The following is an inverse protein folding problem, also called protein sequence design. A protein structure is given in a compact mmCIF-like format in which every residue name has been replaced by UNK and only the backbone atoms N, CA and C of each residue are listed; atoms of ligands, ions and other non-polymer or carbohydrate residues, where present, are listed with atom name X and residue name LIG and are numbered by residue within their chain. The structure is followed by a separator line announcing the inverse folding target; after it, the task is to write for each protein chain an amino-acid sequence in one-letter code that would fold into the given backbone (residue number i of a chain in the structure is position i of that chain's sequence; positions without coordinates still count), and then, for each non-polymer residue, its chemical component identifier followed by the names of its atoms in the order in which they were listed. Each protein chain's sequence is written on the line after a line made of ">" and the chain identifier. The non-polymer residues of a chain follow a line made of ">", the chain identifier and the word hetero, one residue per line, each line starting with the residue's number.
data_IF_322536150439
#
_entry.id   IF_322536150439
#
_cell.length_a   1.000
_cell.length_b   1.000
_cell.length_c   1.000
_cell.angle_alpha   90.00
_cell.angle_beta   90.00
_cell.angle_gamma   90.00
#
_symmetry.space_group_name_H-M   'P 1'
#
loop_
_entity.id
_entity.type
_entity.pdbx_description
1 polymer ?
#
# COMPACT_ATOMS: atom_id res chain seq x y z
N UNK A 1 13.98 9.73 -5.13
CA UNK A 1 13.34 8.42 -4.63
C UNK A 1 12.02 7.99 -4.93
N UNK A 2 11.52 6.91 -6.27
CA UNK A 2 10.80 6.52 -6.31
C UNK A 2 9.84 6.18 -5.63
N UNK A 3 8.46 6.78 -5.08
CA UNK A 3 7.66 5.94 -3.55
C UNK A 3 6.91 5.11 -4.84
N UNK A 4 7.23 3.89 -5.04
CA UNK A 4 6.40 3.02 -5.40
C UNK A 4 4.83 2.63 -4.66
N UNK A 5 3.94 2.86 -5.20
CA UNK A 5 2.69 2.84 -4.98
C UNK A 5 2.16 1.62 -4.68
N UNK A 6 2.10 0.74 -3.96
CA UNK A 6 2.18 -0.86 -3.56
C UNK A 6 1.06 -1.11 -4.62
N UNK A 7 0.97 -2.36 -4.88
CA UNK A 7 -0.30 -3.14 -5.41
C UNK A 7 -0.83 -3.98 -4.49
N UNK A 8 -0.30 -3.95 -3.31
CA UNK A 8 -1.12 -4.85 -2.67
C UNK A 8 -2.78 -4.95 -2.18
N UNK A 9 -3.39 -5.84 -1.07
CA UNK A 9 -4.70 -5.29 -0.90
C UNK A 9 -5.34 -4.70 -0.30
N UNK A 10 -4.00 -3.37 0.74
CA UNK A 10 -5.00 -2.00 1.64
C UNK A 10 -6.11 -1.80 0.81
N UNK A 11 -6.62 -1.37 -0.34
CA UNK A 11 -7.38 -0.96 -0.60
C UNK A 11 -8.60 -1.62 -1.09
N UNK A 12 -8.62 -2.78 -1.18
CA UNK A 12 -9.43 -3.93 -1.17
C UNK A 12 -10.13 -4.64 0.08
N UNK A 13 -9.50 -4.49 1.01
CA UNK A 13 -9.65 -4.62 2.73
C UNK A 13 -10.57 -3.84 3.05
N UNK A 14 -9.90 -2.59 2.78
CA UNK A 14 -10.39 -1.37 3.42
C UNK A 14 -11.72 -0.86 2.77
N UNK A 15 -12.05 -0.96 1.47
CA UNK A 15 -13.17 -1.11 0.66
C UNK A 15 -14.11 -2.00 1.42
N UNK A 16 -13.92 -3.06 1.28
CA UNK A 16 -14.86 -4.43 1.53
C UNK A 16 -15.30 -4.33 3.78
N UNK A 17 -14.29 -3.87 4.27
CA UNK A 17 -14.67 -3.39 5.68
C UNK A 17 -15.55 -2.10 5.91
N UNK A 18 -15.47 -1.31 5.08
CA UNK A 18 -15.84 0.19 5.17
C UNK A 18 -17.07 0.18 4.19
N UNK A 19 -17.94 -0.88 3.56
CA UNK A 19 -19.05 -1.02 3.09
C UNK A 19 -19.88 -1.33 4.34
N UNK A 20 -21.05 -0.25 3.84
CA UNK A 20 -22.28 -0.45 5.33
C UNK A 20 -22.89 -1.68 5.50
N UNK A 21 -23.66 -1.70 6.65
CA UNK A 21 -24.13 -3.11 7.06
C UNK A 21 -25.27 -3.69 6.11
N UNK A 22 -25.81 -2.90 5.52
CA UNK A 22 -26.80 -2.44 4.70
C UNK A 22 -26.71 -2.70 2.86
N UNK A 23 -25.27 -3.01 2.91
CA UNK A 23 -25.24 -3.31 1.44
C UNK A 23 -25.13 -4.58 1.02
N UNK A 24 -26.23 -5.19 0.59
CA UNK A 24 -26.33 -6.87 0.00
C UNK A 24 -26.30 -7.12 -1.07
N UNK A 25 -25.72 -6.23 -1.72
CA UNK A 25 -25.54 -6.19 -3.63
C UNK A 25 -24.35 -7.44 -3.62
N UNK A 26 -24.31 -7.99 -4.86
CA UNK A 26 -23.07 -8.39 -5.25
C UNK A 26 -21.60 -7.68 -5.38
N UNK A 27 -20.63 -8.21 -5.32
CA UNK A 27 -19.58 -7.34 -5.46
C UNK A 27 -18.60 -8.08 -6.35
N UNK A 28 -18.38 -7.41 -7.60
CA UNK A 28 -17.07 -7.61 -8.29
C UNK A 28 -15.74 -7.18 -7.87
N UNK A 29 -14.71 -7.71 -7.99
CA UNK A 29 -13.61 -7.05 -7.39
C UNK A 29 -12.68 -7.25 -8.65
N UNK A 30 -11.96 -7.11 -9.47
CA UNK A 30 -10.55 -7.44 -10.19
C UNK A 30 -9.49 -6.47 -9.66
N UNK A 31 -8.48 -7.30 -9.68
CA UNK A 31 -7.41 -6.41 -9.20
C UNK A 31 -6.09 -7.10 -9.64
N UNK A 32 -5.27 -5.91 -10.29
CA UNK A 32 -3.91 -6.05 -11.52
C UNK A 32 -2.94 -5.74 -10.91
N UNK A 33 -1.29 -6.37 -11.03
CA UNK A 33 -0.44 -5.95 -10.96
C UNK A 33 0.02 -6.29 -12.65
N UNK A 34 1.12 -5.58 -12.67
CA UNK A 34 2.18 -6.02 -13.68
C UNK A 34 3.29 -7.01 -13.09
N UNK A 35 3.74 -7.19 -11.37
CA UNK A 35 4.57 -7.58 -11.05
C UNK A 35 3.88 -8.53 -10.64
N UNK A 36 4.29 -10.46 -11.22
CA UNK A 36 3.86 -11.59 -10.62
C UNK A 36 4.08 -11.28 -8.80
N UNK A 37 5.03 -10.91 -8.45
CA UNK A 37 5.43 -11.43 -7.57
C UNK A 37 4.10 -10.56 -6.12
N UNK A 38 4.00 -9.76 -6.40
CA UNK A 38 2.75 -8.99 -5.92
C UNK A 38 1.18 -9.75 -5.90
N UNK A 39 1.08 -10.03 -7.55
CA UNK A 39 0.17 -10.93 -7.58
C UNK A 39 -0.11 -12.23 -6.68
N UNK A 40 1.10 -12.99 -6.84
CA UNK A 40 0.75 -13.88 -6.01
C UNK A 40 0.65 -13.94 -4.61
N UNK A 41 1.48 -12.55 -3.65
CA UNK A 41 1.08 -13.02 -2.69
C UNK A 41 0.08 -12.45 -2.50
N UNK A 42 -0.53 -11.12 -3.02
CA UNK A 42 -2.21 -11.08 -3.12
C UNK A 42 -3.09 -12.22 -3.27
N UNK A 43 -2.94 -13.50 -4.17
CA UNK A 43 -3.41 -14.78 -4.29
C UNK A 43 -2.98 -15.86 -2.89
N UNK A 44 -2.35 -15.47 -2.47
CA UNK A 44 -1.89 -16.20 -1.07
C UNK A 44 -3.01 -15.65 0.02
N UNK A 45 -2.93 -14.34 0.12
CA UNK A 45 -3.54 -13.55 1.26
C UNK A 45 -4.94 -13.54 0.46
N UNK A 46 -5.44 -13.72 -0.03
CA UNK A 46 -6.92 -14.04 -0.82
C UNK A 46 -7.21 -14.96 -0.14
N UNK A 47 -6.63 -16.60 -0.84
CA UNK A 47 -7.21 -17.48 -0.63
C UNK A 47 -7.30 -18.15 1.29
N UNK A 48 -6.34 -17.64 1.92
CA UNK A 48 -6.31 -17.65 2.95
C UNK A 48 -7.37 -17.31 3.85
N UNK A 49 -7.98 -15.81 3.30
CA UNK A 49 -9.30 -15.40 4.10
C UNK A 49 -10.64 -16.12 3.51
N UNK A 50 -10.51 -16.01 2.07
CA UNK A 50 -11.80 -16.52 1.64
C UNK A 50 -12.00 -18.27 1.81
N UNK A 51 -10.80 -18.92 2.36
CA UNK A 51 -10.63 -20.16 3.04
C UNK A 51 -11.25 -20.23 4.62
N UNK A 52 -10.97 -18.84 5.43
CA UNK A 52 -10.90 -18.85 6.78
C UNK A 52 -12.37 -18.07 6.98
N UNK A 53 -13.40 -17.89 6.07
CA UNK A 53 -14.44 -17.33 6.19
C UNK A 53 -15.49 -18.45 5.51
N UNK A 54 -15.06 -19.54 5.50
CA UNK A 54 -15.68 -20.23 5.00
C UNK A 54 -16.32 -21.14 5.67
N UNK A 55 -17.87 -21.36 6.36
CA UNK A 55 -18.71 -21.86 7.35
C UNK A 55 -18.08 -23.74 6.90
N UNK A 56 -17.73 -24.26 6.00
CA UNK A 56 -17.70 -25.60 5.92
C UNK A 56 -16.25 -25.85 6.26
N UNK A 57 -15.51 -24.71 6.65
CA UNK A 57 -13.86 -25.51 7.12
C UNK A 57 -14.30 -25.71 8.28
N UNK A 58 -13.68 -26.94 8.74
CA UNK A 58 -13.81 -27.83 9.88
C UNK A 58 -12.99 -26.88 10.81
N UNK A 59 -11.86 -26.28 10.23
CA UNK A 59 -11.14 -25.82 10.60
C UNK A 59 -11.04 -24.25 10.61
N UNK A 60 -11.66 -23.82 10.71
CA UNK A 60 -12.23 -22.08 10.80
C UNK A 60 -11.66 -21.50 12.33
N UNK A 61 -10.91 -21.11 12.38
CA UNK A 61 -10.10 -20.27 13.62
C UNK A 61 -10.70 -19.26 13.57
N UNK A 62 -10.58 -19.03 15.21
CA UNK A 62 -11.21 -18.04 15.39
C UNK A 62 -10.94 -16.86 14.53
N UNK A 63 -11.90 -15.26 14.05
CA UNK A 63 -11.31 -14.28 13.31
C UNK A 63 -10.64 -13.84 13.69
N UNK A 64 -10.20 -13.76 15.02
CA UNK A 64 -9.01 -12.62 15.98
C UNK A 64 -7.66 -13.07 15.36
N UNK A 65 -7.42 -15.03 15.66
CA UNK A 65 -6.23 -15.04 15.14
C UNK A 65 -6.06 -15.31 13.51
N UNK A 66 -7.27 -15.65 12.68
CA UNK A 66 -6.81 -15.46 10.91
C UNK A 66 -6.36 -14.25 10.86
N UNK A 67 -6.64 -12.74 11.57
CA UNK A 67 -6.50 -11.52 11.12
C UNK A 67 -5.15 -11.57 11.20
N UNK A 68 -4.36 -12.05 12.67
CA UNK A 68 -2.99 -11.81 13.06
C UNK A 68 -2.15 -12.40 11.94
N UNK A 69 -2.74 -13.55 12.12
CA UNK A 69 -1.72 -14.49 10.89
C UNK A 69 -1.54 -13.71 9.26
N UNK A 70 -2.94 -13.13 8.50
CA UNK A 70 -2.60 -11.93 7.19
C UNK A 70 -1.89 -11.12 7.63
N UNK A 71 -1.63 -10.40 8.97
CA UNK A 71 -1.08 -9.45 9.31
C UNK A 71 0.58 -9.54 9.34
N UNK A 72 0.56 -10.77 9.74
CA UNK A 72 2.36 -11.51 10.02
C UNK A 72 3.07 -11.66 8.67
N UNK A 73 2.09 -12.56 7.80
CA UNK A 73 2.01 -12.78 6.35
C UNK A 73 2.65 -11.75 5.62
N UNK A 74 1.96 -10.43 5.76
CA UNK A 74 1.75 -9.55 5.28
C UNK A 74 2.87 -8.26 5.26
N UNK A 75 3.25 -8.46 6.48
CA UNK A 75 4.25 -7.19 7.01
C UNK A 75 5.65 -7.83 7.72
N UNK A 76 5.03 -9.30 8.54
CA UNK A 76 6.19 -9.38 9.31
C UNK A 76 7.41 -9.94 8.52
N UNK A 77 8.69 -9.59 8.47
CA UNK A 77 9.75 -10.41 8.02
C UNK A 77 10.11 -12.37 8.78
N UNK A 78 9.42 -12.34 9.72
CA UNK A 78 9.77 -13.64 10.46
C UNK A 78 8.28 -14.13 10.76
N UNK A 79 7.86 -15.47 11.04
CA UNK A 79 6.40 -15.57 11.46
C UNK A 79 6.84 -16.72 12.56
N UNK A 80 5.64 -17.26 13.15
CA UNK A 80 5.89 -18.35 14.36
C UNK A 80 5.37 -19.75 12.77
N UNK A 81 5.62 -20.56 13.92
CA UNK A 81 5.17 -21.90 13.11
C UNK A 81 3.88 -21.52 13.05
N UNK A 82 2.73 -21.26 13.97
CA UNK A 82 1.52 -21.49 13.93
C UNK A 82 0.99 -21.00 12.61
N UNK A 83 1.46 -19.26 12.03
CA UNK A 83 1.51 -18.58 10.84
C UNK A 83 1.86 -19.74 9.39
N UNK A 84 2.56 -20.51 9.16
CA UNK A 84 3.41 -21.09 8.61
C UNK A 84 2.14 -22.25 8.27
N UNK A 85 1.91 -22.86 9.74
CA UNK A 85 0.77 -23.85 9.64
C UNK A 85 -0.52 -23.92 8.95
N UNK A 86 -1.05 -22.28 9.35
CA UNK A 86 -2.21 -21.66 8.57
C UNK A 86 -1.80 -21.75 7.08
N UNK A 87 -0.61 -21.22 6.68
CA UNK A 87 -0.50 -21.01 4.82
C UNK A 87 -0.27 -22.35 4.74
N UNK A 88 0.28 -23.15 5.28
CA UNK A 88 0.32 -24.71 4.29
C UNK A 88 -0.48 -25.62 4.48
N UNK A 89 -1.73 -25.40 5.74
CA UNK A 89 -2.90 -26.16 6.25
C UNK A 89 -3.87 -26.13 5.17
N UNK A 90 -4.30 -25.00 4.89
CA UNK A 90 -5.17 -23.89 4.12
C UNK A 90 -4.69 -23.49 2.48
N UNK A 91 -3.55 -23.06 2.29
CA UNK A 91 -3.46 -22.72 0.70
C UNK A 91 -3.36 -23.62 -0.16
N UNK A 92 -1.81 -24.68 0.59
CA UNK A 92 -1.53 -25.80 -0.43
C UNK A 92 -2.83 -26.37 -1.19
N UNK A 93 -4.17 -27.02 -0.02
CA UNK A 93 -4.54 -28.05 -0.70
C UNK A 93 -5.57 -27.12 -1.72
N UNK A 94 -5.35 -25.92 -1.84
CA UNK A 94 -6.28 -25.34 -2.45
C UNK A 94 -6.11 -25.31 -4.03
N UNK A 95 -4.76 -25.20 -3.87
CA UNK A 95 -3.68 -24.47 -5.30
C UNK A 95 -2.66 -26.20 -5.79
N UNK A 96 -2.92 -27.00 -5.05
CA UNK A 96 -2.55 -28.28 -5.66
C UNK A 96 -2.59 -28.60 -6.76
N UNK A 97 -4.15 -28.84 -7.24
CA UNK A 97 -4.42 -29.54 -8.31
C UNK A 97 -4.24 -28.35 -9.85
N UNK A 98 -4.37 -26.72 -9.22
CA UNK A 98 -3.81 -25.59 -9.93
C UNK A 98 -2.38 -26.02 -10.30
N UNK A 99 -1.50 -26.27 -9.71
CA UNK A 99 -0.02 -26.25 -9.74
C UNK A 99 0.56 -27.57 -10.78
N UNK A 100 -0.40 -28.85 -10.37
CA UNK A 100 0.21 -30.27 -11.11
C UNK A 100 -0.33 -29.39 -12.35
N UNK A 101 -1.69 -29.19 -12.73
CA UNK A 101 -1.99 -28.59 -14.46
C UNK A 101 -1.08 -27.88 -14.48
N UNK A 102 -0.73 -26.93 -13.85
CA UNK A 102 0.27 -25.74 -14.78
C UNK A 102 1.96 -26.29 -14.70
N UNK A 103 1.86 -27.38 -13.89
CA UNK A 103 3.50 -28.25 -14.37
C UNK A 103 4.12 -28.66 -15.85
N UNK A 104 2.53 -29.12 -16.23
CA UNK A 104 2.36 -29.88 -17.48
C UNK A 104 2.29 -29.24 -18.63
N UNK A 105 1.86 -27.84 -18.62
CA UNK A 105 1.51 -26.88 -19.86
C UNK A 105 3.07 -26.53 -20.17
N UNK A 106 3.14 -26.31 -21.54
CA UNK A 106 4.23 -25.48 -21.90
C UNK A 106 4.76 -23.84 -21.31
N UNK A 107 5.93 -23.72 -21.13
CA UNK A 107 6.49 -22.31 -20.64
C UNK A 107 5.40 -21.06 -21.17
N UNK A 108 5.41 -20.17 -20.63
CA UNK A 108 4.82 -18.75 -20.52
C UNK A 108 3.28 -19.58 -20.79
N UNK A 109 2.49 -20.52 -21.65
CA UNK A 109 1.20 -20.98 -21.30
C UNK A 109 0.25 -20.17 -20.50
N UNK A 110 -0.43 -19.39 -20.20
CA UNK A 110 -1.56 -18.89 -19.63
C UNK A 110 -2.84 -20.34 -19.18
N UNK A 111 -2.61 -20.14 -17.58
CA UNK A 111 -4.07 -21.26 -17.43
C UNK A 111 -4.72 -20.39 -16.75
N UNK A 112 -5.99 -20.59 -16.23
CA UNK A 112 -7.04 -19.89 -15.38
C UNK A 112 -7.85 -20.44 -14.60
N UNK A 113 -7.59 -20.44 -12.85
CA UNK A 113 -8.55 -21.85 -11.71
C UNK A 113 -9.53 -20.58 -11.24
N UNK A 114 -10.26 -20.67 -11.02
CA UNK A 114 -11.82 -20.71 -10.42
C UNK A 114 -11.93 -21.60 -9.16
N UNK A 115 -12.10 -20.84 -8.32
CA UNK A 115 -12.18 -21.33 -6.82
C UNK A 115 -13.95 -20.77 -6.16
N UNK A 116 -14.48 -21.82 -5.95
CA UNK A 116 -16.18 -21.58 -5.33
C UNK A 116 -15.91 -21.65 -3.93
N UNK A 117 -16.10 -20.57 -3.22
CA UNK A 117 -16.71 -20.75 -1.50
C UNK A 117 -17.59 -20.76 -1.12
N UNK A 118 -17.98 -20.87 -0.03
CA UNK A 118 -19.68 -21.15 0.63
C UNK A 118 -20.02 -19.68 0.47
N UNK A 119 -21.75 -18.95 0.55
CA UNK A 119 -21.82 -17.62 0.51
C UNK A 119 -21.85 -16.99 -0.94
N UNK A 120 -21.59 -18.00 -2.37
CA UNK A 120 -21.31 -17.97 -3.42
C UNK A 120 -20.25 -16.81 -3.72
N UNK A 121 -19.10 -17.30 -2.84
CA UNK A 121 -18.07 -16.40 -3.15
C UNK A 121 -17.25 -17.42 -4.53
N UNK A 122 -16.37 -16.29 -5.02
CA UNK A 122 -15.04 -17.00 -5.90
C UNK A 122 -14.12 -16.03 -5.99
N UNK A 123 -13.16 -17.22 -6.48
CA UNK A 123 -11.67 -16.37 -7.22
C UNK A 123 -11.49 -16.84 -8.06
N UNK A 124 -11.39 -16.22 -9.48
CA UNK A 124 -10.58 -16.41 -10.73
C UNK A 124 -9.48 -15.73 -10.51
N UNK A 125 -8.13 -16.64 -10.74
CA UNK A 125 -7.06 -16.24 -10.89
C UNK A 125 -6.53 -17.07 -12.58
N UNK A 126 -5.99 -15.93 -13.19
CA UNK A 126 -5.50 -16.34 -14.27
C UNK A 126 -3.65 -15.70 -14.03
N UNK A 127 -2.74 -17.02 -14.50
CA UNK A 127 -1.52 -16.68 -14.18
C UNK A 127 -0.43 -17.54 -15.69
N UNK A 128 0.32 -17.20 -15.70
CA UNK A 128 1.50 -18.32 -16.56
C UNK A 128 1.77 -19.34 -15.53
N UNK A 129 1.98 -20.09 -16.77
CA UNK A 129 2.63 -21.36 -16.03
C UNK A 129 3.73 -21.59 -15.10
N UNK A 130 4.84 -20.42 -15.33
CA UNK A 130 5.91 -20.23 -14.40
C UNK A 130 5.49 -19.28 -13.16
N UNK A 131 4.40 -18.89 -13.40
CA UNK A 131 3.90 -17.91 -11.92
C UNK A 131 2.88 -18.45 -11.23
N UNK A 132 1.97 -19.72 -11.57
CA UNK A 132 1.54 -21.35 -10.97
C UNK A 132 2.65 -22.08 -10.10
N UNK A 133 3.97 -21.53 -10.62
CA UNK A 133 4.86 -22.42 -9.84
C UNK A 133 5.12 -22.11 -8.93
N UNK A 134 5.24 -20.67 -8.85
CA UNK A 134 5.90 -19.78 -7.57
C UNK A 134 4.25 -19.53 -6.05
N UNK A 135 3.35 -19.60 -6.74
CA UNK A 135 2.18 -19.80 -5.75
C UNK A 135 2.40 -21.15 -4.75
N UNK A 136 2.81 -22.07 -5.03
CA UNK A 136 3.18 -22.53 -4.02
C UNK A 136 4.59 -22.89 -3.52
N UNK A 137 5.43 -22.39 -4.35
CA UNK A 137 7.07 -22.19 -3.79
C UNK A 137 6.73 -21.00 -2.66
N UNK A 138 5.46 -19.72 -2.73
CA UNK A 138 5.36 -18.94 -1.67
C UNK A 138 4.66 -19.72 -0.35
N UNK A 139 4.66 -20.90 -0.46
CA UNK A 139 3.94 -21.21 0.72
C UNK A 139 4.52 -21.90 1.18
N UNK A 140 5.91 -22.20 1.19
CA UNK A 140 6.93 -23.42 1.34
C UNK A 140 8.56 -22.44 1.92
N UNK A 141 9.14 -22.86 3.34
CA UNK A 141 10.10 -22.54 3.49
C UNK A 141 11.41 -22.91 2.52
N UNK A 142 12.01 -21.89 1.93
CA UNK A 142 13.39 -22.63 1.09
C UNK A 142 14.26 -23.48 2.17
N UNK A 143 14.52 -24.44 1.86
CA UNK A 143 14.95 -25.78 2.40
C UNK A 143 16.81 -25.07 2.83
N UNK A 144 17.23 -24.23 2.19
CA UNK A 144 18.32 -24.02 2.08
C UNK A 144 18.23 -22.27 3.12
N UNK A 145 17.23 -21.86 3.36
CA UNK A 145 17.08 -20.55 3.97
C UNK A 145 17.08 -20.45 5.56
N UNK A 146 17.81 -20.77 6.62
CA UNK A 146 17.99 -20.79 8.12
C UNK A 146 17.14 -19.06 7.98
N UNK A 147 17.03 -19.01 9.24
CA UNK A 147 16.53 -18.06 10.04
C UNK A 147 17.78 -16.55 10.40
N UNK A 148 18.81 -17.11 10.47
CA UNK A 148 20.37 -16.31 10.54
C UNK A 148 20.39 -15.96 8.86
N UNK A 149 20.53 -16.41 8.00
CA UNK A 149 20.79 -16.09 6.83
C UNK A 149 19.79 -15.40 6.44
N UNK A 150 18.19 -15.01 6.33
CA UNK A 150 17.69 -14.44 5.89
C UNK A 150 17.75 -12.95 6.89
N UNK A 151 17.70 -13.21 8.24
CA UNK A 151 18.10 -12.31 9.33
C UNK A 151 19.06 -11.31 8.53
N UNK A 152 20.57 -11.82 8.47
CA UNK A 152 21.87 -11.24 8.16
C UNK A 152 21.39 -10.55 6.30
N UNK A 153 19.97 -11.30 5.40
CA UNK A 153 20.09 -10.52 4.16
C UNK A 153 19.46 -9.21 4.55
N UNK A 154 18.04 -9.77 5.23
CA UNK A 154 17.15 -8.54 5.61
C UNK A 154 18.13 -7.20 6.09
N UNK A 155 19.45 -7.70 7.07
CA UNK A 155 19.93 -6.87 8.14
C UNK A 155 20.95 -6.09 7.18
N UNK A 156 20.97 -6.53 6.03
CA UNK A 156 22.36 -6.41 5.13
C UNK A 156 22.02 -4.67 4.17
N UNK A 157 20.64 -4.97 4.14
CA UNK A 157 19.81 -3.58 3.57
C UNK A 157 19.60 -2.59 4.49
N UNK A 158 18.49 -3.00 5.55
CA UNK A 158 17.61 -2.28 6.55
C UNK A 158 19.13 -1.63 7.38
N UNK A 159 19.85 -2.98 7.64
CA UNK A 159 20.60 -1.56 8.80
C UNK A 159 22.20 -1.63 8.34
N UNK A 160 22.11 -1.89 6.67
CA UNK A 160 23.66 -1.59 5.77
C UNK A 160 24.59 -0.40 6.63
N UNK A 161 25.55 -0.38 6.60
CA UNK A 161 26.75 0.25 7.63
C UNK A 161 26.34 1.76 6.87
N UNK A 162 26.51 1.75 5.46
CA UNK A 162 27.03 2.74 4.51
C UNK A 162 25.42 4.05 4.26
N UNK A 163 24.69 3.45 5.09
CA UNK A 163 23.07 3.62 5.25
C UNK A 163 22.79 4.42 6.90
N UNK A 164 23.66 4.84 7.47
CA UNK A 164 23.50 5.05 8.96
C UNK A 164 23.21 6.50 8.85
N UNK A 165 23.80 7.46 8.23
CA UNK A 165 23.37 8.91 8.27
C UNK A 165 21.84 8.88 7.80
N UNK A 166 21.81 8.18 6.43
CA UNK A 166 20.44 8.24 6.01
C UNK A 166 19.53 7.97 7.30
N UNK A 167 19.49 6.90 8.06
CA UNK A 167 18.39 6.18 9.15
C UNK A 167 18.49 7.18 9.97
N UNK A 168 20.02 7.86 10.62
CA UNK A 168 20.12 8.62 11.70
C UNK A 168 18.80 10.10 11.49
N UNK A 169 19.42 10.41 10.07
CA UNK A 169 18.45 11.73 9.56
C UNK A 169 16.74 11.62 9.33
N UNK A 170 16.16 10.26 9.12
CA UNK A 170 15.33 9.40 9.24
C UNK A 170 14.23 9.97 10.77
N UNK A 171 15.28 8.67 11.57
CA UNK A 171 15.06 9.14 13.49
C UNK A 171 15.43 10.85 13.61
N UNK A 172 15.85 11.36 13.45
CA UNK A 172 15.90 12.76 13.81
C UNK A 172 14.63 13.82 13.09
N UNK A 173 13.80 12.93 12.63
CA UNK A 173 12.22 13.99 11.94
C UNK A 173 11.20 13.80 12.98
N UNK A 174 11.85 12.24 13.75
CA UNK A 174 10.32 12.05 14.19
C UNK A 174 9.75 13.01 15.57
N UNK A 175 8.66 12.71 15.79
CA UNK A 175 7.74 13.65 16.55
C UNK A 175 8.47 13.40 18.07
N UNK A 176 8.48 12.04 18.75
CA UNK A 176 9.24 12.03 19.81
C UNK A 176 10.59 11.04 19.51
N UNK A 177 11.80 10.86 20.94
CA UNK A 177 12.65 9.79 20.68
C UNK A 177 12.04 8.32 21.08
N UNK A 178 11.07 8.19 21.44
CA UNK A 178 10.38 6.93 21.84
C UNK A 178 9.94 6.22 20.83
N UNK A 179 9.52 6.65 19.49
CA UNK A 179 9.18 6.54 18.35
C UNK A 179 10.24 5.84 17.46
N UNK A 180 11.57 6.38 17.90
CA UNK A 180 12.81 6.43 16.75
C UNK A 180 13.28 4.86 17.79
N UNK A 181 13.10 4.96 19.05
CA UNK A 181 12.93 3.26 19.25
C UNK A 181 12.14 1.91 18.99
N UNK A 182 11.09 2.20 18.44
CA UNK A 182 10.12 1.73 18.21
C UNK A 182 10.36 0.95 16.39
N UNK A 183 10.61 2.29 15.87
CA UNK A 183 11.60 2.04 14.30
C UNK A 183 12.24 1.02 14.16
N UNK A 184 13.63 1.71 15.10
CA UNK A 184 14.91 1.02 15.28
C UNK A 184 15.07 -0.43 15.58
N UNK A 185 13.62 -0.60 16.39
CA UNK A 185 13.07 -2.26 16.43
C UNK A 185 12.90 -3.07 15.59
N UNK A 186 11.41 -2.25 14.76
CA UNK A 186 11.53 -2.79 13.46
C UNK A 186 12.69 -3.36 12.21
N UNK A 187 13.09 -1.81 12.65
CA UNK A 187 14.81 -2.46 11.30
C UNK A 187 15.41 -3.52 11.83
N UNK A 188 15.04 -4.04 13.20
CA UNK A 188 16.57 -4.82 13.48
C UNK A 188 15.89 -6.59 13.49
N UNK A 189 14.16 -6.60 14.12
CA UNK A 189 13.41 -7.79 13.89
C UNK A 189 12.83 -8.31 12.66
N UNK A 190 12.53 -6.91 11.65
CA UNK A 190 11.06 -6.80 11.14
C UNK A 190 9.76 -7.28 11.60
N UNK A 191 9.20 -6.82 12.27
CA UNK A 191 8.79 -7.82 13.05
C UNK A 191 7.59 -6.62 13.11
N UNK A 192 6.17 -6.77 12.54
CA UNK A 192 5.10 -5.83 12.86
C UNK A 192 4.14 -6.44 14.05
N UNK A 193 4.70 -5.86 15.59
CA UNK A 193 3.99 -6.31 17.08
C UNK A 193 4.12 -5.21 17.49
N UNK A 194 3.43 -4.84 18.60
CA UNK A 194 3.47 -4.25 19.70
C UNK A 194 4.86 -4.45 20.60
N UNK A 195 5.63 -3.34 21.37
CA UNK A 195 6.72 -2.85 21.45
C UNK A 195 6.94 -4.03 22.74
N UNK A 196 6.19 -4.19 23.53
CA UNK A 196 6.25 -5.08 24.39
C UNK A 196 5.99 -6.80 24.71
N UNK A 197 5.66 -6.91 22.80
CA UNK A 197 5.01 -8.50 23.00
C UNK A 197 6.75 -8.90 22.95
N UNK A 198 6.05 -10.30 23.30
CA UNK A 198 7.48 -11.22 23.66
C UNK A 198 8.09 -11.85 21.64
N UNK A 199 8.81 -11.47 21.45
CA UNK A 199 9.64 -12.16 20.12
C UNK A 199 10.05 -13.82 19.84
N UNK A 200 9.76 -14.77 20.72
CA UNK A 200 10.09 -15.68 21.04
C UNK A 200 8.83 -16.71 20.15
N UNK A 201 9.67 -17.00 19.29
CA UNK A 201 8.87 -18.40 18.16
C UNK A 201 8.63 -17.88 16.99
N UNK A 202 9.12 -16.07 16.68
CA UNK A 202 9.21 -15.86 15.22
C UNK A 202 10.45 -15.63 14.73
N UNK A 203 10.92 -16.97 14.31
CA UNK A 203 12.26 -17.98 13.81
C UNK A 203 12.23 -17.89 12.52
N UNK A 204 10.71 -18.35 11.72
CA UNK A 204 10.30 -18.45 10.73
C UNK A 204 10.93 -17.64 9.54
N UNK A 205 11.64 -17.70 8.39
CA UNK A 205 11.49 -16.75 7.38
C UNK A 205 10.11 -16.78 6.86
N UNK A 206 9.55 -15.52 6.88
CA UNK A 206 8.40 -15.68 5.70
C UNK A 206 8.33 -16.23 4.70
N UNK A 207 7.69 -17.01 3.68
CA UNK A 207 8.08 -17.01 2.24
C UNK A 207 7.56 -16.40 1.72
N UNK A 208 6.42 -15.80 1.81
CA UNK A 208 6.28 -14.79 0.66
C UNK A 208 6.94 -13.98 0.39
N UNK A 209 7.87 -13.02 1.99
CA UNK A 209 8.93 -12.49 1.35
C UNK A 209 10.04 -12.81 1.06
N UNK A 210 10.70 -13.36 1.59
CA UNK A 210 11.68 -14.65 1.34
C UNK A 210 11.70 -15.60 0.12
N UNK A 211 11.65 -15.23 -0.70
CA UNK A 211 10.95 -16.11 -1.72
C UNK A 211 12.29 -16.71 -2.65
N UNK A 212 13.16 -15.24 -2.88
CA UNK A 212 14.30 -15.73 -3.61
C UNK A 212 15.73 -15.61 -2.90
N UNK A 213 15.32 -15.99 -1.60
CA UNK A 213 16.45 -16.93 -0.67
C UNK A 213 17.71 -15.74 -0.44
N UNK A 214 17.86 -14.87 -1.58
CA UNK A 214 19.50 -14.29 -1.46
C UNK A 214 19.31 -13.03 -1.25
N UNK A 215 18.60 -12.46 -1.94
CA UNK A 215 18.13 -11.43 -1.38
C UNK A 215 16.99 -10.82 -1.10
N UNK A 216 16.69 -9.14 0.03
CA UNK A 216 15.52 -8.33 0.28
C UNK A 216 14.90 -7.41 -0.50
N UNK A 217 13.43 -7.81 -0.69
CA UNK A 217 12.81 -7.32 -2.01
C UNK A 217 12.56 -5.86 -1.89
N UNK A 218 12.86 -5.40 -0.22
CA UNK A 218 12.27 -4.18 0.06
C UNK A 218 13.67 -3.32 -0.08
N UNK A 219 13.52 -1.70 -0.12
CA UNK A 219 14.54 -0.74 0.14
C UNK A 219 14.56 -0.88 1.69
N UNK A 220 15.66 -0.50 2.11
CA UNK A 220 16.02 0.12 3.25
C UNK A 220 15.24 1.17 4.03
N UNK A 221 14.41 1.45 3.14
CA UNK A 221 13.33 2.74 3.78
C UNK A 221 12.04 2.53 4.30
N UNK A 222 11.65 0.89 3.30
CA UNK A 222 10.28 0.34 3.33
C UNK A 222 9.54 0.14 4.69
N UNK A 223 8.10 0.51 5.13
CA UNK A 223 7.46 0.74 6.14
C UNK A 223 6.24 0.56 6.41
N UNK A 224 5.65 -0.46 6.61
CA UNK A 224 4.27 -0.81 7.12
C UNK A 224 3.42 0.53 6.99
N UNK A 225 3.63 1.37 7.46
CA UNK A 225 3.31 2.65 8.55
C UNK A 225 2.89 3.23 6.67
N UNK A 226 3.55 3.40 5.69
CA UNK A 226 3.34 4.26 4.63
C UNK A 226 1.98 3.33 3.76
N UNK A 227 1.30 2.48 4.45
CA UNK A 227 0.05 1.51 3.53
C UNK A 227 -0.90 2.35 4.28
N UNK A 228 -1.17 2.71 5.25
CA UNK A 228 -2.17 3.18 6.03
C UNK A 228 -2.79 4.73 6.38
N UNK A 229 -3.64 5.14 7.01
CA UNK A 229 -3.37 6.91 6.92
C UNK A 229 -2.63 6.85 8.52
N UNK A 230 -1.76 7.89 8.37
CA UNK A 230 -1.10 8.40 9.98
C UNK A 230 -1.94 8.46 10.73
N UNK A 231 -3.03 9.24 10.57
CA UNK A 231 -4.46 9.99 11.40
C UNK A 231 -4.88 8.83 12.21
N UNK A 232 -5.31 7.93 11.33
CA UNK A 232 -6.27 6.33 12.01
C UNK A 232 -4.96 5.78 12.64
N UNK A 233 -4.19 5.58 12.13
CA UNK A 233 -2.74 4.71 12.88
C UNK A 233 -2.43 5.88 14.30
N UNK A 234 -1.88 6.67 14.28
CA UNK A 234 -1.67 7.15 15.52
C UNK A 234 -2.62 7.79 16.24
N UNK A 235 -4.21 8.25 16.15
CA UNK A 235 -5.24 8.17 16.25
C UNK A 235 -5.99 6.62 17.38
N UNK A 236 -5.07 5.85 16.89
CA UNK A 236 -5.84 4.59 17.26
C UNK A 236 -5.02 4.59 19.07
N UNK A 237 -6.33 4.17 19.70
CA UNK A 237 -5.96 4.07 21.11
C UNK A 237 -4.83 2.82 21.52
N UNK A 238 -3.92 2.97 22.51
CA UNK A 238 -3.26 2.11 23.21
C UNK A 238 -2.83 2.63 24.31
N UNK A 239 -2.42 1.52 25.41
CA UNK A 239 -1.98 1.84 26.91
C UNK A 239 -0.67 2.98 26.59
N UNK A 240 0.31 2.10 25.58
CA UNK A 240 1.82 2.63 25.23
C UNK A 240 1.49 3.34 23.90
N UNK A 241 0.99 4.79 24.41
CA UNK A 241 0.60 5.59 23.22
C UNK A 241 1.92 6.13 21.88
N UNK A 242 3.43 5.97 22.26
CA UNK A 242 4.43 5.90 21.57
C UNK A 242 5.07 5.13 21.16
N UNK A 243 4.11 3.87 21.19
CA UNK A 243 4.04 2.63 20.13
C UNK A 243 3.53 3.01 18.89
N UNK A 244 4.39 3.27 18.11
CA UNK A 244 3.66 3.44 16.56
C UNK A 244 3.19 2.34 15.51
N UNK A 245 4.20 1.29 16.18
CA UNK A 245 3.83 -0.11 15.44
C UNK A 245 2.69 -1.11 16.41
N UNK A 246 2.71 -0.58 17.37
CA UNK A 246 1.15 -1.47 18.24
C UNK A 246 0.57 -0.71 17.82
N UNK A 247 0.62 0.82 17.51
CA UNK A 247 -0.74 1.51 17.15
C UNK A 247 -0.95 0.90 16.19
N UNK A 248 -0.51 0.46 15.30
CA UNK A 248 -0.80 -0.06 13.53
C UNK A 248 -0.88 -1.44 13.56
N UNK A 249 -0.29 -2.24 14.79
CA UNK A 249 -1.16 -3.58 14.68
C UNK A 249 -2.30 -3.67 15.35
N UNK A 250 -2.79 -2.80 15.89
CA UNK A 250 -4.37 -2.79 16.50
C UNK A 250 -4.90 -2.15 15.71
N UNK A 251 -4.47 -1.28 14.60
CA UNK A 251 -5.57 -0.56 13.91
C UNK A 251 -6.00 -1.96 12.44
N UNK A 252 -4.62 -2.42 11.90
CA UNK A 252 -4.91 -3.76 11.22
C UNK A 252 -5.69 -4.79 12.03
N UNK A 253 -5.11 -5.31 13.08
CA UNK A 253 -6.49 -6.40 13.83
C UNK A 253 -7.87 -5.62 13.99
N UNK A 254 -8.11 -4.44 13.78
CA UNK A 254 -9.71 -3.96 13.73
C UNK A 254 -9.70 -3.93 12.21
N UNK A 255 -8.91 -3.80 11.20
CA UNK A 255 -9.44 -3.37 10.04
C UNK A 255 -9.92 -4.79 8.98
N UNK A 256 -8.84 -5.56 9.78
CA UNK A 256 -8.65 -6.76 9.47
C UNK A 256 -10.11 -7.95 10.04
N UNK A 257 -10.26 -7.87 11.10
CA UNK A 257 -11.33 -8.20 11.50
C UNK A 257 -12.97 -7.88 10.73
N UNK A 258 -12.57 -6.61 10.42
CA UNK A 258 -14.09 -6.34 10.04
C UNK A 258 -14.09 -6.43 8.39
N UNK A 259 -13.30 -6.54 7.76
CA UNK A 259 -13.50 -6.89 6.55
C UNK A 259 -13.39 -8.33 6.49
N UNK A 260 -12.77 -9.36 7.56
CA UNK A 260 -13.29 -11.00 7.58
C UNK A 260 -14.73 -10.94 7.78
N UNK A 261 -15.25 -10.43 8.82
CA UNK A 261 -16.49 -10.53 9.35
C UNK A 261 -17.30 -10.31 7.93
N UNK A 262 -16.59 -8.98 7.43
CA UNK A 262 -17.85 -8.72 5.92
C UNK A 262 -17.94 -9.56 5.01
N UNK A 263 -16.50 -10.53 4.77
CA UNK A 263 -15.83 -11.19 3.85
C UNK A 263 -17.36 -12.66 3.77
N UNK A 264 -17.60 -12.50 5.74
CA UNK A 264 -18.22 -14.00 6.18
C UNK A 264 -19.75 -14.01 5.23
N UNK A 265 -20.37 -12.52 5.45
CA UNK A 265 -21.51 -12.59 4.78
C UNK A 265 -21.70 -12.45 3.35
N UNK A 266 -21.07 -11.59 2.97
CA UNK A 266 -21.33 -10.96 1.53
C UNK A 266 -20.76 -12.10 0.69
N UNK A 267 -21.49 -11.63 -0.62
CA UNK A 267 -21.69 -12.42 -2.21
C UNK A 267 -20.37 -11.35 -2.76
N UNK A 268 -19.24 -12.26 -2.97
CA UNK A 268 -18.45 -11.64 -3.75
C UNK A 268 -17.05 -12.22 -4.33
N UNK A 269 -17.27 -11.75 -5.96
CA UNK A 269 -16.45 -12.03 -6.79
C UNK A 269 -15.15 -11.61 -6.48
N UNK A 270 -13.67 -11.98 -6.92
CA UNK A 270 -12.82 -11.49 -6.93
C UNK A 270 -11.99 -11.89 -8.55
N UNK A 271 -11.39 -11.37 -8.98
CA UNK A 271 -10.83 -11.73 -10.08
C UNK A 271 -9.36 -11.03 -10.27
N UNK A 272 -8.26 -12.28 -9.96
CA UNK A 272 -6.59 -11.78 -10.32
C UNK A 272 -6.14 -11.67 -11.35
N UNK A 273 -5.76 -10.41 -12.63
CA UNK A 273 -5.20 -10.81 -13.55
C UNK A 273 -3.40 -9.93 -13.10
N UNK A 274 -2.46 -10.70 -13.79
CA UNK A 274 -1.12 -10.01 -14.11
C UNK A 274 -0.54 -9.82 -15.61
N UNK A 275 -1.33 -8.50 -15.44
CA UNK A 275 -0.78 -7.82 -17.29
C UNK A 275 -0.46 -6.36 -16.97
N UNK A 276 -0.09 -5.49 -17.79
CA UNK A 276 0.16 -4.37 -18.09
C UNK A 276 -1.18 -3.73 -18.15
N UNK A 277 -0.75 -2.23 -17.30
CA UNK A 277 -2.84 -1.92 -17.33
C UNK A 277 -3.34 -1.17 -18.41
N UNK A 278 -2.44 -1.28 -19.67
CA UNK A 278 -2.94 -0.80 -21.05
C UNK A 278 -3.73 -1.92 -22.20
N UNK A 279 -3.39 -3.04 -21.66
CA UNK A 279 -3.89 -4.63 -21.70
C UNK A 279 -5.12 -4.32 -21.20
N UNK A 280 -5.19 -3.90 -19.77
CA UNK A 280 -6.78 -4.87 -19.23
C UNK A 280 -7.80 -4.28 -20.36
N UNK A 281 -7.90 -3.31 -20.47
CA UNK A 281 -9.11 -3.14 -22.06
C UNK A 281 -9.57 -4.17 -22.74
N UNK A 282 -8.35 -5.02 -23.56
CA UNK A 282 -8.96 -6.12 -24.01
C UNK A 282 -8.73 -7.35 -23.07
N UNK A 283 -9.31 -7.61 -21.87
CA UNK A 283 -9.90 -8.77 -21.06
C UNK A 283 -10.73 -8.50 -19.88
N UNK A 284 -10.91 -6.78 -19.88
CA UNK A 284 -12.17 -7.03 -18.84
C UNK A 284 -13.07 -6.15 -19.80
N UNK A 285 -14.23 -6.59 -19.00
CA UNK A 285 -15.49 -6.22 -19.73
C UNK A 285 -16.03 -4.31 -19.65
N UNK A 286 -16.15 -4.01 -20.56
CA UNK A 286 -16.74 -2.38 -21.31
C UNK A 286 -17.61 -2.23 -20.26
N UNK A 287 -17.98 -1.16 -19.67
CA UNK A 287 -18.70 -0.20 -19.04
C UNK A 287 -19.26 -0.91 -17.80
N UNK A 288 -18.36 -1.82 -17.04
CA UNK A 288 -18.86 -2.74 -16.29
C UNK A 288 -18.41 -2.51 -14.85
N UNK A 289 -17.63 -1.49 -14.83
CA UNK A 289 -17.01 -1.15 -12.82
C UNK A 289 -17.80 0.12 -12.72
N UNK A 290 -18.03 0.37 -11.69
CA UNK A 290 -18.21 1.02 -10.61
C UNK A 290 -17.67 2.40 -10.24
N UNK A 291 -16.25 1.79 -9.59
CA UNK A 291 -15.12 2.18 -9.08
C UNK A 291 -13.85 1.52 -9.87
N UNK A 292 -12.92 2.46 -10.68
CA UNK A 292 -11.99 1.96 -10.61
C UNK A 292 -10.91 3.02 -10.05
N UNK A 293 -9.84 2.40 -9.07
CA UNK A 293 -9.03 2.99 -8.64
C UNK A 293 -7.16 2.43 -9.39
N UNK A 294 -6.68 3.93 -9.64
CA UNK A 294 -5.13 3.40 -9.74
C UNK A 294 -3.92 3.94 -9.04
N UNK A 295 -2.78 3.58 -8.79
CA UNK A 295 -1.94 3.54 -8.30
C UNK A 295 -1.07 4.74 -9.24
N UNK A 296 -0.22 5.53 -8.68
CA UNK A 296 1.19 6.23 -9.57
C UNK A 296 1.23 6.07 -10.74
N UNK A 297 0.62 5.46 -11.93
CA UNK A 297 0.75 5.00 -13.10
C UNK A 297 0.12 6.63 -13.85
N UNK A 298 -0.36 7.12 -13.36
CA UNK A 298 -0.85 8.71 -13.93
C UNK A 298 -0.16 9.88 -14.27
N UNK A 299 1.15 9.67 -13.12
CA UNK A 299 2.50 10.49 -12.89
C UNK A 299 2.66 10.24 -14.48
N UNK A 300 3.46 11.61 -14.60
CA UNK A 300 4.36 11.63 -16.58
C UNK A 300 5.75 10.67 -16.35
N UNK A 301 5.82 10.41 -15.15
CA UNK A 301 7.28 9.35 -15.26
C UNK A 301 7.03 7.52 -15.41
N UNK A 302 5.50 7.47 -15.82
CA UNK A 302 4.99 6.01 -15.82
C UNK A 302 4.10 6.17 -17.02
N UNK A 303 2.59 6.18 -17.10
CA UNK A 303 1.87 6.05 -18.11
C UNK A 303 1.32 7.48 -18.89
N UNK A 304 1.16 8.72 -17.46
CA UNK A 304 0.57 9.70 -17.72
C UNK A 304 -0.45 9.63 -18.03
N UNK A 305 -1.04 10.75 -17.47
CA UNK A 305 -2.86 11.11 -17.58
C UNK A 305 -3.84 10.75 -18.99
N UNK A 306 -3.05 11.04 -20.16
CA UNK A 306 -3.66 10.57 -20.90
C UNK A 306 -3.84 9.10 -21.29
N UNK A 307 -2.83 8.41 -21.45
CA UNK A 307 -2.86 6.94 -21.52
C UNK A 307 -3.45 6.15 -20.24
N UNK A 308 -3.42 6.49 -19.48
CA UNK A 308 -4.17 5.88 -17.93
C UNK A 308 -5.89 6.30 -18.52
N UNK A 309 -6.22 7.40 -18.74
CA UNK A 309 -7.66 7.58 -19.16
C UNK A 309 -7.86 6.77 -20.16
N UNK A 310 -7.15 7.19 -21.42
CA UNK A 310 -7.95 6.40 -22.50
C UNK A 310 -7.50 4.64 -22.38
N UNK A 311 -6.85 4.18 -21.67
CA UNK A 311 -7.13 2.60 -21.31
C UNK A 311 -8.68 2.37 -20.53
N UNK A 312 -8.58 2.93 -19.41
CA UNK A 312 -9.53 2.49 -18.22
C UNK A 312 -10.92 3.30 -17.93
N UNK A 313 -10.74 4.25 -18.85
CA UNK A 313 -12.34 5.17 -19.02
C UNK A 313 -13.16 3.96 -19.65
N UNK A 314 -12.77 3.27 -21.30
CA UNK A 314 -13.75 2.25 -21.38
C UNK A 314 -14.25 1.06 -20.48
N UNK A 315 -13.82 0.61 -19.36
CA UNK A 315 -14.17 -0.17 -18.61
C UNK A 315 -15.32 0.94 -17.49
N UNK A 316 -14.96 1.87 -17.15
CA UNK A 316 -15.93 2.20 -16.13
C UNK A 316 -17.40 2.69 -16.90
N UNK A 317 -18.50 2.61 -15.73
CA UNK A 317 -20.40 2.72 -16.35
C UNK A 317 -20.24 3.85 -16.96
N UNK A 318 -21.02 3.64 -17.75
CA UNK A 318 -21.56 4.77 -18.41
C UNK A 318 -22.41 5.83 -17.77
N UNK A 319 -22.53 7.46 -17.86
CA UNK A 319 -23.05 8.18 -16.63
C UNK A 319 -24.72 7.88 -16.83
N UNK A 320 -25.25 7.13 -18.01
CA UNK A 320 -26.56 6.79 -18.17
C UNK A 320 -27.13 5.74 -16.86
N UNK A 321 -26.05 4.85 -16.94
CA UNK A 321 -26.20 3.97 -15.92
C UNK A 321 -26.00 4.07 -14.88
N UNK A 322 -25.01 4.82 -14.56
CA UNK A 322 -24.04 5.12 -13.12
C UNK A 322 -23.65 6.37 -13.26
N UNK A 323 -24.19 7.58 -12.47
CA UNK A 323 -23.97 8.64 -12.43
C UNK A 323 -22.95 9.03 -11.84
N UNK A 324 -22.15 7.99 -10.39
CA UNK A 324 -21.38 7.99 -9.42
C UNK A 324 -20.61 7.06 -9.91
N UNK A 325 -20.46 6.69 -11.17
CA UNK A 325 -19.53 5.78 -11.68
C UNK A 325 -17.89 6.79 -11.53
N UNK A 326 -16.82 6.03 -10.82
CA UNK A 326 -15.84 7.17 -10.75
C UNK A 326 -14.28 6.63 -11.40
N UNK A 327 -13.43 6.85 -11.92
CA UNK A 327 -12.09 6.11 -11.75
C UNK A 327 -11.09 7.89 -10.83
N UNK A 328 -10.30 6.68 -10.25
CA UNK A 328 -9.65 7.34 -8.91
C UNK A 328 -8.22 7.51 -9.20
N UNK A 329 -7.08 8.06 -9.76
CA UNK A 329 -5.82 8.47 -9.87
C UNK A 329 -5.44 9.70 -9.48
N UNK A 330 -3.76 8.65 -8.69
CA UNK A 330 -3.15 9.05 -7.92
C UNK A 330 -2.16 9.78 -8.31
N UNK A 331 -1.28 10.94 -8.00
CA UNK A 331 -0.13 11.59 -8.23
C UNK A 331 0.60 12.05 -6.77
N UNK A 332 1.77 11.31 -7.45
CA UNK A 332 2.99 10.87 -6.04
C UNK A 332 3.98 11.93 -6.67
N UNK A 333 4.09 12.43 -7.88
CA UNK A 333 5.63 13.27 -8.33
C UNK A 333 4.97 14.84 -9.32
N UNK A 334 3.80 14.75 -9.48
CA UNK A 334 3.20 16.08 -10.12
C UNK A 334 3.90 17.25 -9.56
N UNK A 335 3.44 17.59 -8.46
CA UNK A 335 4.02 18.66 -7.49
C UNK A 335 5.42 18.80 -7.89
N UNK A 336 6.75 18.24 -7.26
CA UNK A 336 7.89 18.04 -7.30
C UNK A 336 8.03 18.15 -9.16
N UNK A 337 7.79 17.78 -9.91
CA UNK A 337 8.34 18.22 -11.52
C UNK A 337 8.12 19.64 -11.58
N UNK A 338 7.08 19.90 -11.16
CA UNK A 338 7.13 20.86 -11.23
C UNK A 338 7.69 22.22 -10.84
N UNK A 339 7.86 21.94 -9.28
CA UNK A 339 9.05 22.21 -8.78
C UNK A 339 10.34 22.52 -9.43
N UNK A 340 10.86 21.96 -9.59
CA UNK A 340 11.79 20.98 -10.34
C UNK A 340 11.88 21.94 -11.89
N UNK A 341 11.27 22.21 -12.78
CA UNK A 341 10.58 23.10 -14.04
C UNK A 341 11.42 24.24 -13.45
N UNK A 342 10.61 24.50 -12.95
CA UNK A 342 10.26 25.86 -12.49
C UNK A 342 11.68 26.67 -11.81
N UNK A 343 12.46 25.92 -11.65
CA UNK A 343 14.18 25.94 -10.50
C UNK A 343 13.48 26.04 -8.71
N UNK A 344 12.40 25.73 -8.42
CA UNK A 344 12.05 26.30 -7.51
C UNK A 344 12.36 25.55 -6.57
N UNK A 345 12.79 24.03 -6.88
CA UNK A 345 13.00 22.79 -6.28
C UNK A 345 14.20 22.74 -5.28
N UNK A 346 14.89 23.66 -5.34
CA UNK A 346 15.93 23.85 -4.35
C UNK A 346 15.90 25.34 -3.92
N UNK A 347 14.84 26.20 -3.51
CA UNK A 347 13.98 26.77 -2.80
C UNK A 347 13.82 26.79 -1.69
N UNK A 348 14.25 27.41 -0.20
CA UNK A 348 13.85 27.10 0.73
C UNK A 348 12.62 29.05 0.92
N UNK A 349 11.83 28.48 0.05
CA UNK A 349 10.40 29.44 0.60
C UNK A 349 9.54 29.36 1.57
N UNK A 350 9.58 30.19 2.09
CA UNK A 350 8.36 29.50 4.00
C UNK A 350 9.61 29.33 4.81
N UNK A 351 10.58 29.03 4.89
CA UNK A 351 12.04 29.19 5.81
C UNK A 351 11.50 29.40 7.46
N UNK A 352 10.74 31.36 7.50
CA UNK A 352 9.99 31.40 8.71
C UNK A 352 8.83 30.25 9.27
N UNK A 353 8.08 30.17 8.24
CA UNK A 353 7.32 29.35 9.04
C UNK A 353 7.71 27.83 9.23
N UNK A 354 8.68 27.32 8.34
CA UNK A 354 9.04 26.30 8.86
C UNK A 354 10.07 26.07 10.29
N UNK A 355 10.50 27.50 10.57
CA UNK A 355 11.01 27.56 11.76
C UNK A 355 10.21 27.86 12.65
N UNK A 356 9.26 27.76 13.29
CA UNK A 356 7.44 28.10 13.48
C UNK A 356 7.18 26.63 14.17
N UNK A 357 7.05 25.83 13.13
CA UNK A 357 6.61 24.56 13.12
C UNK A 357 7.64 23.79 13.72
N UNK A 358 9.03 23.80 13.75
CA UNK A 358 10.09 23.43 13.75
C UNK A 358 10.04 23.21 15.72
N UNK A 359 10.70 22.28 16.02
CA UNK A 359 11.82 22.63 17.63
C UNK A 359 13.08 23.64 17.37
N UNK A 360 13.13 24.40 17.59
CA UNK A 360 14.08 25.73 18.28
C UNK A 360 15.60 24.43 17.91
N UNK A 361 15.95 25.00 16.58
CA UNK A 361 17.28 24.65 15.77
C UNK A 361 18.62 25.14 16.78
N UNK A 362 19.54 24.50 16.65
CA UNK A 362 20.88 24.42 16.66
C UNK A 362 21.49 25.09 15.54
N UNK A 363 21.89 26.62 16.17
CA UNK A 363 22.59 27.73 15.05
C UNK A 363 23.86 26.94 14.54
N UNK A 364 24.68 25.92 14.97
CA UNK A 364 25.81 25.67 14.84
C UNK A 364 25.19 24.30 13.25
N UNK A 365 24.70 23.87 13.71
CA UNK A 365 23.74 22.48 12.71
C UNK A 365 22.97 23.48 11.73
N UNK A 366 22.59 24.68 11.94
CA UNK A 366 21.96 25.45 10.83
C UNK A 366 22.55 25.67 10.11
N UNK A 367 23.76 26.27 9.80
CA UNK A 367 24.63 26.80 9.73
C UNK A 367 25.72 26.29 8.93
N UNK A 368 25.19 24.62 8.52
CA UNK A 368 26.31 23.80 7.92
C UNK A 368 24.79 23.41 6.95
N UNK A 369 25.26 23.19 5.65
CA UNK A 369 24.73 22.87 4.79
C UNK A 369 23.98 21.12 4.83
N UNK A 370 24.56 20.52 5.43
CA UNK A 370 24.90 19.36 5.71
C UNK A 370 24.23 18.60 7.14
N UNK A 371 24.18 19.76 7.82
CA UNK A 371 23.74 19.62 9.37
C UNK A 371 21.91 19.07 9.74
N UNK A 372 21.96 18.43 10.53
CA UNK A 372 20.90 17.88 11.02
C UNK A 372 19.23 18.46 11.06
N UNK A 373 19.67 20.01 11.93
CA UNK A 373 18.29 20.81 11.48
C UNK A 373 18.59 21.38 10.28
N UNK A 374 19.17 21.73 9.35
CA UNK A 374 19.14 21.94 8.10
C UNK A 374 18.70 21.34 7.21
N UNK A 375 18.78 19.79 7.34
CA UNK A 375 18.20 18.99 6.59
C UNK A 375 16.64 18.97 6.88
N UNK A 376 16.52 18.76 8.31
CA UNK A 376 15.17 18.44 8.88
C UNK A 376 14.10 19.47 8.07
N UNK A 377 14.65 21.12 8.34
CA UNK A 377 13.99 22.60 7.65
C UNK A 377 13.62 21.78 5.74
N UNK A 378 14.98 21.53 5.36
CA UNK A 378 15.34 21.04 3.93
C UNK A 378 14.10 19.98 3.38
N UNK A 379 13.79 18.91 4.41
CA UNK A 379 13.22 17.39 4.09
C UNK A 379 11.64 18.29 4.70
N UNK A 380 11.04 18.91 5.20
CA UNK A 380 9.94 19.67 4.98
C UNK A 380 9.25 20.65 4.57
N UNK A 381 10.11 21.05 3.49
CA UNK A 381 9.83 21.88 2.69
C UNK A 381 8.64 21.92 1.69
N UNK A 382 8.25 20.62 1.86
CA UNK A 382 7.37 19.72 0.73
C UNK A 382 5.71 20.32 1.33
N UNK A 383 5.38 20.15 2.54
CA UNK A 383 4.38 20.31 3.54
C UNK A 383 3.92 21.85 3.48
N UNK A 384 5.13 22.78 3.44
CA UNK A 384 4.37 24.00 3.34
C UNK A 384 4.40 24.69 2.17
N UNK A 385 4.81 23.78 0.87
CA UNK A 385 4.43 24.32 -0.26
C UNK A 385 3.11 24.70 -0.59
N UNK A 386 2.92 25.39 -1.95
CA UNK A 386 1.83 26.06 -2.49
C UNK A 386 1.32 24.95 -3.45
N UNK A 387 0.98 23.63 -3.12
CA UNK A 387 0.58 22.08 -3.72
C UNK A 387 -0.08 22.66 -4.64
N UNK A 388 -1.23 23.17 -4.68
CA UNK A 388 -2.50 23.18 -5.81
C UNK A 388 -1.94 24.25 -6.91
N UNK A 389 -1.06 25.49 -6.53
CA UNK A 389 -0.33 26.17 -7.43
C UNK A 389 0.00 25.30 -8.64
N UNK A 390 0.97 24.56 -8.34
CA UNK A 390 2.46 23.36 -8.42
C UNK A 390 1.02 22.58 -9.40
N UNK A 391 -0.17 22.13 -8.60
CA UNK A 391 -0.64 20.99 -9.92
C UNK A 391 -1.54 21.15 -10.22
N UNK A 392 -2.11 22.65 -10.59
CA UNK A 392 -3.02 23.57 -11.73
C UNK A 392 -1.81 23.49 -12.73
N UNK A 393 -0.77 23.95 -12.79
CA UNK A 393 0.54 24.26 -13.86
C UNK A 393 0.63 22.72 -14.21
N UNK A 394 0.84 21.92 -13.57
CA UNK A 394 0.88 20.33 -13.78
C UNK A 394 0.11 19.91 -15.60
N UNK A 395 -1.27 20.15 -14.43
CA UNK A 395 -2.59 20.24 -15.21
C UNK A 395 -2.59 21.13 -16.46
N UNK A 396 -2.20 21.86 -16.67
CA UNK A 396 -1.90 23.03 -17.67
C UNK A 396 -0.83 22.48 -18.82
N UNK A 397 0.56 21.66 -17.83
CA UNK A 397 1.67 21.81 -19.07
C UNK A 397 0.89 20.23 -19.55
N UNK A 398 0.50 18.96 -19.34
CA UNK A 398 -0.07 18.25 -19.18
C UNK A 398 -1.45 17.96 -20.36
N UNK A 399 -1.98 19.10 -20.26
CA UNK A 399 -3.49 19.24 -21.00
C UNK A 399 -4.70 18.81 -20.60
N UNK A 400 -4.92 18.39 -19.30
CA UNK A 400 -5.76 17.73 -18.38
C UNK A 400 -7.25 18.14 -19.19
N UNK A 401 -7.57 19.28 -19.52
CA UNK A 401 -9.29 20.13 -19.89
C UNK A 401 -8.92 19.67 -21.45
N UNK A 402 -7.78 19.24 -22.56
CA UNK A 402 -8.00 18.76 -23.67
C UNK A 402 -8.11 17.08 -23.57
N UNK A 403 -7.09 16.74 -22.62
CA UNK A 403 -7.56 15.09 -22.63
C UNK A 403 -9.18 14.73 -22.15
N UNK A 404 -9.69 15.27 -21.16
CA UNK A 404 -10.46 15.12 -20.90
C UNK A 404 -11.84 15.65 -21.97
N UNK A 405 -11.78 16.77 -22.80
CA UNK A 405 -12.53 16.45 -23.73
C UNK A 405 -12.46 15.47 -24.64
N UNK A 406 -10.84 15.39 -25.06
CA UNK A 406 -11.02 14.29 -26.33
C UNK A 406 -11.51 12.96 -26.09
N UNK A 407 -11.17 12.31 -24.45
CA UNK A 407 -12.01 11.36 -24.17
C UNK A 407 -12.99 11.12 -23.71
N UNK A 408 -13.90 12.31 -23.80
CA UNK A 408 -15.19 12.51 -23.11
C UNK A 408 -15.31 12.19 -21.44
N UNK A 409 -14.53 12.42 -21.15
CA UNK A 409 -14.53 12.37 -19.29
C UNK A 409 -14.46 13.85 -18.81
N UNK A 410 -14.71 14.11 -17.58
CA UNK A 410 -14.54 14.88 -16.69
C UNK A 410 -14.05 15.16 -15.02
N UNK A 411 -12.92 15.48 -15.09
CA UNK A 411 -12.41 15.59 -13.46
C UNK A 411 -13.85 16.13 -12.39
N UNK A 412 -14.01 15.57 -11.48
CA UNK A 412 -14.57 16.21 -10.63
C UNK A 412 -14.25 17.62 -10.16
N UNK A 413 -14.95 18.14 -9.54
CA UNK A 413 -14.81 19.85 -8.87
C UNK A 413 -14.51 19.35 -7.48
N UNK A 414 -14.60 18.45 -6.81
CA UNK A 414 -14.96 17.64 -5.59
C UNK A 414 -14.63 16.44 -5.07
N UNK A 415 -13.71 15.81 -4.53
CA UNK A 415 -13.66 14.08 -4.51
C UNK A 415 -14.68 13.76 -3.60
N UNK A 416 -15.22 12.83 -3.90
CA UNK A 416 -16.75 12.13 -3.27
C UNK A 416 -15.94 11.02 -2.74
N UNK A 417 -15.11 10.10 -2.79
CA UNK A 417 -14.51 9.18 -2.64
C UNK A 417 -13.22 8.94 -1.69
N UNK A 418 -12.39 9.30 -2.04
CA UNK A 418 -10.82 9.95 -1.46
C UNK A 418 -10.77 11.51 -1.32
N UNK A 419 -10.27 11.71 0.12
CA UNK A 419 -9.47 13.30 -0.03
C UNK A 419 -8.77 13.86 -1.46
N UNK A 420 -9.09 15.01 -1.93
CA UNK A 420 -8.41 15.19 -3.23
C UNK A 420 -6.41 15.39 -2.68
N UNK A 421 -6.21 15.83 -1.28
CA UNK A 421 -4.96 15.56 -0.91
C UNK A 421 -5.00 14.99 0.85
N UNK A 422 -4.75 14.30 0.80
CA UNK A 422 -5.24 13.30 2.17
C UNK A 422 -4.08 13.56 3.24
N UNK A 423 -2.48 14.02 2.80
CA UNK A 423 -1.58 14.16 3.86
C UNK A 423 -1.44 15.10 3.67
N UNK A 424 -1.66 16.50 3.23
CA UNK A 424 -1.51 17.33 3.51
C UNK A 424 -1.88 18.08 5.07
N UNK A 425 -1.36 19.48 5.72
CA UNK A 425 -1.52 19.93 6.74
C UNK A 425 -3.19 20.20 6.88
N UNK A 426 -4.01 19.84 7.73
CA UNK A 426 -5.48 20.24 7.66
C UNK A 426 -5.35 21.67 8.61
N UNK A 427 -4.59 21.64 9.67
CA UNK A 427 -4.22 22.63 10.34
C UNK A 427 -3.32 23.81 10.31
N UNK A 428 -3.22 25.14 10.39
CA UNK A 428 -3.08 25.95 10.57
C UNK A 428 -2.35 26.06 11.31
N UNK A 429 -1.42 26.79 11.62
CA UNK A 429 -0.02 27.41 12.61
C UNK A 429 -0.74 28.34 13.55
N UNK A 430 -0.47 28.16 14.93
CA UNK A 430 -1.15 28.86 15.85
C UNK A 430 -2.79 27.99 16.05
N UNK A 431 -3.22 27.02 15.33
CA UNK A 431 -4.29 26.01 15.98
C UNK A 431 -4.10 24.69 16.87
N UNK A 432 -4.66 24.74 17.60
CA UNK A 432 -4.39 23.63 18.53
C UNK A 432 -3.97 22.02 17.77
N UNK A 433 -3.24 21.24 18.03
CA UNK A 433 -2.22 20.62 17.42
C UNK A 433 -1.99 20.57 16.01
N UNK A 434 -1.38 21.42 15.22
CA UNK A 434 -1.00 21.94 14.21
C UNK A 434 0.54 21.29 14.12
N UNK A 435 1.03 21.49 15.00
CA UNK A 435 2.56 21.06 15.68
C UNK A 435 2.85 19.88 15.26
N UNK A 436 1.84 19.39 16.50
CA UNK A 436 2.01 17.63 16.13
C UNK A 436 1.62 16.89 14.69
N UNK A 437 0.45 17.63 14.49
CA UNK A 437 0.09 17.30 12.94
C UNK A 437 1.51 16.98 11.93
N UNK A 438 2.08 18.59 11.69
CA UNK A 438 3.38 18.79 11.36
C UNK A 438 4.30 17.48 11.22
N UNK A 439 4.84 18.06 12.36
CA UNK A 439 5.52 16.46 13.28
C UNK A 439 5.06 15.09 12.99
N UNK A 440 4.05 14.75 12.79
CA UNK A 440 4.01 13.26 12.66
C UNK A 440 3.75 12.97 10.85
N UNK A 441 3.34 14.25 10.24
CA UNK A 441 4.00 13.72 8.68
C UNK A 441 5.44 14.31 8.24
N UNK A 442 5.71 14.99 8.79
CA UNK A 442 7.64 14.96 8.85
C UNK A 442 8.19 13.31 8.97
N UNK A 443 7.52 12.83 10.48
CA UNK A 443 8.29 11.88 10.78
C UNK A 443 7.60 10.53 9.66
N UNK A 444 6.71 10.79 9.06
CA UNK A 444 6.55 9.56 8.37
C UNK A 444 6.81 10.06 6.72
N UNK A 445 7.06 8.53 5.93
CA UNK A 445 7.27 8.50 4.37
C UNK A 445 5.85 8.97 3.79
N UNK A 446 5.46 9.70 3.89
CA UNK A 446 4.48 10.38 2.94
C UNK A 446 5.36 11.54 2.88
N UNK A 447 4.97 12.30 1.84
CA UNK A 447 5.60 13.79 0.78
C UNK A 447 4.85 14.59 1.25
N UNK A 448 3.95 14.91 1.98
CA UNK A 448 2.44 15.40 2.08
C UNK A 448 1.90 15.83 -0.03
N UNK A 449 2.59 15.32 -0.67
CA UNK A 449 2.84 15.71 -2.10
C UNK A 449 0.90 14.59 -2.60
N UNK A 450 0.84 13.93 -1.75
CA UNK A 450 0.35 12.58 -2.63
C UNK A 450 -1.30 13.60 -2.60
N UNK A 451 -1.93 13.31 -4.28
CA UNK A 451 -2.83 14.05 -5.20
C UNK A 451 -4.04 12.78 -5.45
N UNK A 452 -5.09 13.02 -5.42
CA UNK A 452 -6.21 12.08 -5.83
C UNK A 452 -6.75 12.95 -6.76
N UNK A 453 -7.35 12.96 -7.72
CA UNK A 453 -8.95 13.28 -8.75
C UNK A 453 -9.13 12.10 -9.23
N UNK A 454 -10.49 12.70 -9.04
CA UNK A 454 -11.62 11.86 -9.45
C UNK A 454 -12.00 11.83 -10.51
N UNK A 455 -12.49 11.30 -11.84
CA UNK A 455 -12.98 11.25 -13.06
C UNK A 455 -14.41 10.61 -13.10
N UNK A 456 -14.89 11.05 -13.97
CA UNK A 456 -16.26 10.39 -14.82
C UNK A 456 -16.49 10.77 -16.05
N UNK A 457 -17.21 9.75 -16.27
CA UNK A 457 -17.34 9.99 -18.09
C UNK A 457 -18.44 10.95 -18.27
N UNK A 458 -18.65 11.32 -19.44
CA UNK A 458 -19.72 12.16 -19.95
C UNK A 458 -20.72 12.08 -20.89
N UNK A 459 -20.25 10.49 -21.35
CA UNK A 459 -21.35 9.80 -22.20
C UNK A 459 -21.30 8.59 -21.90
#
# INVERSE_FOLDING_TARGET
>A
MKVKASGDLRNVVKTIADLPDSFQQKLHVSINDRDHVVVVRNVILLLLALDATSAASPKAGNVQDISEVLIHLWYSSFIPERVLDHLQKRVIPLISDAYDKASTLRPGALMSKMWHFPSQKSLRVELRREEWLKVKEFCEVLKTLTYEKARATRLSVTLAPQRTDYRERWHFKELSPPIRVARQRFQEDGLLLPFGHPRIGFHIPNPTIFYNGTAWPMDDKADPLTGWSIQEVYGTKTSATADVYGKLFVHLRKVMKKFLDRLAIMNVDFEMVNIDAKELPLHLPKDHYTRIEVSNISDAGYLGIRATLQALTPLLQPPKRNPNATLITLFLNAVMEISKASGEEDSMSNMGLLMEYLPRPDWISLAKPQGADMMRIWDSRALVMDVKKHFQKYMEIHGFNRVAADLKVVFKSRNTIIEEWPTQLKLQLGQKGAEEEFRNLLGSDFSGLEHYVEWRRTV
#
